data_IF_654590983830
#
_entry.id   IF_654590983830
#
_cell.length_a   1.000
_cell.length_b   1.000
_cell.length_c   1.000
_cell.angle_alpha   90.00
_cell.angle_beta   90.00
_cell.angle_gamma   90.00
#
_symmetry.space_group_name_H-M   'P 1'
#
loop_
_entity.id
_entity.type
_entity.pdbx_description
1 polymer ?
#
# COMPACT_ATOMS: atom_id res chain seq x y z
N UNK A 1 36.43 -29.85 -0.79
CA UNK A 1 35.34 -28.41 -1.14
C UNK A 1 34.14 -28.35 -1.01
N UNK A 2 33.54 -27.26 -1.01
CA UNK A 2 32.33 -26.96 -1.14
C UNK A 2 31.65 -26.92 -2.52
N UNK A 3 30.65 -27.83 -3.01
CA UNK A 3 29.96 -27.80 -3.65
C UNK A 3 29.04 -26.84 -4.58
N UNK A 4 28.88 -26.92 -6.12
CA UNK A 4 27.65 -25.80 -6.50
C UNK A 4 26.03 -25.80 -5.77
N UNK A 5 26.32 -27.28 -4.97
CA UNK A 5 25.12 -27.50 -4.78
C UNK A 5 24.68 -26.90 -3.42
N UNK A 6 25.90 -27.45 -2.59
CA UNK A 6 25.97 -26.60 -0.85
C UNK A 6 25.46 -24.98 -1.23
N UNK A 7 25.80 -24.41 -2.49
CA UNK A 7 25.47 -23.03 -2.69
C UNK A 7 24.48 -22.54 -3.12
N UNK A 8 24.17 -23.51 -3.74
CA UNK A 8 22.22 -23.66 -4.17
C UNK A 8 21.36 -23.54 -2.83
N UNK A 9 21.60 -24.63 -2.58
CA UNK A 9 20.94 -24.86 -0.66
C UNK A 9 21.25 -23.69 0.02
N UNK A 10 22.43 -23.05 0.29
CA UNK A 10 22.85 -21.38 1.15
C UNK A 10 21.87 -20.88 0.70
N UNK A 11 21.67 -20.25 -0.62
CA UNK A 11 20.63 -19.40 -1.50
C UNK A 11 19.24 -19.25 -1.58
N UNK A 12 18.99 -20.77 -1.01
CA UNK A 12 17.64 -20.89 -0.85
C UNK A 12 17.05 -21.08 0.55
N UNK A 13 18.16 -20.97 1.64
CA UNK A 13 18.49 -20.94 3.11
C UNK A 13 18.19 -19.20 3.19
N UNK A 14 18.51 -18.81 2.24
CA UNK A 14 18.55 -17.27 2.08
C UNK A 14 17.51 -16.75 1.84
N UNK A 15 16.78 -16.88 0.75
CA UNK A 15 15.31 -17.11 0.21
C UNK A 15 14.21 -17.17 1.24
N UNK A 16 14.43 -18.38 1.80
CA UNK A 16 13.38 -18.48 2.92
C UNK A 16 13.50 -17.95 4.09
N UNK A 17 14.74 -16.86 4.34
CA UNK A 17 14.76 -16.29 5.85
C UNK A 17 14.09 -14.84 4.92
N UNK A 18 14.52 -14.22 4.30
CA UNK A 18 13.76 -13.34 3.63
C UNK A 18 12.48 -13.21 3.05
N UNK A 19 11.64 -13.73 2.48
CA UNK A 19 10.30 -14.58 2.59
C UNK A 19 9.74 -14.69 4.25
N UNK A 20 10.16 -15.02 4.94
CA UNK A 20 10.24 -14.96 6.55
C UNK A 20 10.16 -13.92 6.99
N UNK A 21 10.56 -12.84 6.56
CA UNK A 21 11.13 -11.53 7.04
C UNK A 21 9.85 -10.71 6.22
N UNK A 22 9.48 -10.93 5.02
CA UNK A 22 8.67 -10.41 4.59
C UNK A 22 7.43 -10.40 5.05
N UNK A 23 6.97 -11.88 5.34
CA UNK A 23 5.99 -12.25 5.97
C UNK A 23 5.79 -11.21 7.21
N UNK A 24 6.55 -11.06 7.76
CA UNK A 24 6.28 -10.67 9.09
C UNK A 24 6.11 -8.64 8.88
N UNK A 25 6.19 -7.97 7.93
CA UNK A 25 6.33 -6.88 7.58
C UNK A 25 4.63 -7.10 6.67
N UNK A 26 4.26 -7.55 5.49
CA UNK A 26 3.05 -8.07 5.38
C UNK A 26 2.15 -8.15 6.74
N UNK A 27 1.72 -9.18 7.93
CA UNK A 27 1.11 -9.02 9.38
C UNK A 27 1.21 -7.71 9.86
N UNK A 28 2.48 -6.66 10.22
CA UNK A 28 2.20 -5.07 10.31
C UNK A 28 1.16 -4.60 9.33
N UNK A 29 1.39 -4.52 7.62
CA UNK A 29 0.76 -3.79 7.10
C UNK A 29 -1.23 -4.50 7.38
N UNK A 30 -1.32 -5.97 7.30
CA UNK A 30 -2.50 -6.17 7.36
C UNK A 30 -2.86 -5.75 8.65
N UNK A 31 -2.46 -5.61 9.65
CA UNK A 31 -2.88 -5.06 11.35
C UNK A 31 -3.29 -3.69 10.73
N UNK A 32 -2.31 -3.00 10.80
CA UNK A 32 -2.64 -1.30 10.20
C UNK A 32 -3.27 -1.28 9.36
N UNK A 33 -3.80 -2.05 8.51
CA UNK A 33 -4.85 -1.47 7.06
C UNK A 33 -6.19 -1.91 8.29
N UNK A 34 -6.58 -2.93 9.20
CA UNK A 34 -7.45 -2.98 9.56
C UNK A 34 -7.76 -1.73 11.10
N UNK A 35 -6.52 -1.37 11.43
CA UNK A 35 -6.98 -0.34 12.44
C UNK A 35 -7.51 0.72 11.58
N UNK A 36 -6.63 0.66 10.44
CA UNK A 36 -7.16 2.36 9.60
C UNK A 36 -8.29 2.46 9.27
N UNK A 37 -9.35 1.07 9.05
CA UNK A 37 -10.89 1.35 9.08
C UNK A 37 -11.46 1.18 9.70
N UNK A 38 -10.55 1.03 11.53
CA UNK A 38 -11.45 1.63 12.61
C UNK A 38 -11.56 2.98 12.75
N UNK A 39 -10.23 3.95 12.46
CA UNK A 39 -10.07 4.95 12.60
C UNK A 39 -11.15 5.92 11.76
N UNK A 40 -11.12 5.32 10.15
CA UNK A 40 -11.73 5.67 9.53
C UNK A 40 -13.91 6.16 9.55
N UNK A 41 -14.16 5.25 10.49
CA UNK A 41 -15.12 4.89 11.21
C UNK A 41 -15.50 5.38 12.24
N UNK A 42 -14.53 5.81 13.02
CA UNK A 42 -14.50 6.43 14.43
C UNK A 42 -14.66 7.94 13.86
N UNK A 43 -14.07 8.16 13.21
CA UNK A 43 -14.06 9.86 12.30
C UNK A 43 -15.47 10.11 11.98
N UNK A 44 -15.91 9.21 11.10
CA UNK A 44 -17.67 9.25 10.66
C UNK A 44 -18.56 9.15 12.08
N UNK A 45 -18.25 8.64 12.80
CA UNK A 45 -19.35 8.78 14.11
C UNK A 45 -18.80 10.16 14.88
N UNK A 46 -17.65 10.40 14.95
CA UNK A 46 -17.26 11.67 15.65
C UNK A 46 -17.72 13.09 14.30
N UNK A 47 -17.89 13.15 13.16
CA UNK A 47 -18.45 13.79 12.27
C UNK A 47 -19.75 14.00 12.71
N UNK A 48 -20.50 12.97 13.04
CA UNK A 48 -21.94 13.00 13.16
C UNK A 48 -22.08 13.53 14.52
N UNK A 49 -21.46 12.93 15.56
CA UNK A 49 -22.10 13.61 16.96
C UNK A 49 -21.81 14.86 17.06
N UNK A 50 -20.68 15.67 16.44
CA UNK A 50 -20.12 17.29 16.75
C UNK A 50 -21.20 18.20 15.79
N UNK A 51 -21.63 17.37 14.55
CA UNK A 51 -22.36 17.51 13.26
C UNK A 51 -23.77 17.86 14.28
N UNK A 52 -24.34 16.86 14.59
CA UNK A 52 -25.84 16.53 15.36
C UNK A 52 -25.50 17.34 17.23
N UNK A 53 -24.71 18.41 17.17
CA UNK A 53 -24.35 19.01 18.97
C UNK A 53 -24.53 17.63 19.71
N UNK A 54 -24.12 16.72 19.43
CA UNK A 54 -24.23 15.33 20.44
C UNK A 54 -25.58 14.96 20.50
N UNK A 55 -26.57 15.01 19.95
CA UNK A 55 -27.81 13.99 19.80
C UNK A 55 -27.88 13.16 19.13
N UNK A 56 -26.92 12.69 18.48
CA UNK A 56 -26.58 11.34 17.86
C UNK A 56 -25.46 10.90 17.30
N UNK A 57 -25.78 9.40 17.26
CA UNK A 57 -24.08 8.24 17.08
C UNK A 57 -23.26 8.04 18.47
N UNK A 58 -23.81 8.94 19.61
CA UNK A 58 -22.95 8.60 20.74
C UNK A 58 -22.79 7.07 21.31
N UNK A 59 -23.91 5.99 21.08
CA UNK A 59 -23.97 4.88 21.58
C UNK A 59 -23.11 3.84 20.61
N UNK A 60 -23.02 4.47 19.32
CA UNK A 60 -22.44 3.92 18.38
C UNK A 60 -20.67 4.03 18.40
N UNK A 61 -20.43 5.24 18.73
CA UNK A 61 -18.60 5.93 18.95
C UNK A 61 -18.69 5.36 19.90
N UNK A 62 -19.37 5.03 21.05
CA UNK A 62 -18.48 4.54 22.02
C UNK A 62 -17.75 2.64 21.67
N UNK A 63 -19.08 1.99 21.22
CA UNK A 63 -18.73 1.01 20.79
C UNK A 63 -17.62 0.80 19.98
N UNK A 64 -17.41 1.51 18.99
CA UNK A 64 -16.69 1.94 18.00
C UNK A 64 -15.23 2.27 18.36
N UNK A 65 -15.16 2.79 19.59
CA UNK A 65 -13.77 3.30 19.97
C UNK A 65 -13.04 1.51 20.57
N UNK A 66 -13.85 1.29 21.27
CA UNK A 66 -13.52 -0.15 21.63
C UNK A 66 -12.95 -0.83 20.69
N UNK A 67 -13.61 -0.89 19.64
CA UNK A 67 -12.89 -1.45 18.16
C UNK A 67 -11.52 -0.67 17.85
N UNK A 68 -11.68 0.57 18.12
CA UNK A 68 -9.98 0.98 17.53
C UNK A 68 -9.53 0.61 18.82
N UNK A 69 -9.71 0.73 20.10
CA UNK A 69 -8.66 0.38 20.91
C UNK A 69 -8.15 -1.22 20.90
N UNK A 70 -8.84 -2.01 20.85
CA UNK A 70 -8.21 -3.54 20.26
C UNK A 70 -7.57 -3.83 19.21
N UNK A 71 -7.93 -2.51 17.92
CA UNK A 71 -7.03 -2.45 16.96
C UNK A 71 -5.68 -1.72 17.52
N UNK A 72 -5.61 -1.16 18.15
CA UNK A 72 -4.37 -0.67 18.66
C UNK A 72 -3.13 -1.37 19.21
N UNK A 73 -4.57 -2.31 20.26
CA UNK A 73 -3.32 -3.00 20.96
C UNK A 73 -2.90 -4.48 19.91
N UNK A 74 -3.30 -4.80 19.13
CA UNK A 74 -3.19 -5.64 17.77
C UNK A 74 -1.81 -5.47 17.23
N UNK A 75 -2.05 -3.66 16.80
CA UNK A 75 -0.81 -3.31 15.95
C UNK A 75 0.11 -3.21 17.08
N UNK A 76 0.46 -2.43 18.32
CA UNK A 76 1.45 -2.57 18.88
C UNK A 76 2.06 -4.15 19.73
N UNK A 77 0.73 -5.04 19.78
CA UNK A 77 1.67 -6.21 19.96
C UNK A 77 2.47 -6.89 18.95
N UNK A 78 2.36 -6.43 17.62
CA UNK A 78 3.02 -6.96 16.63
C UNK A 78 4.16 -6.34 16.19
N UNK A 79 4.10 -4.83 16.30
CA UNK A 79 5.26 -4.08 16.50
C UNK A 79 6.55 -4.59 17.69
N UNK A 80 6.14 -4.92 18.88
CA UNK A 80 6.86 -5.50 19.86
C UNK A 80 7.63 -6.72 19.69
N UNK A 81 6.96 -7.49 18.73
CA UNK A 81 7.11 -8.80 18.06
C UNK A 81 8.39 -8.45 17.33
N UNK A 82 8.61 -7.85 16.46
CA UNK A 82 9.30 -7.59 15.60
C UNK A 82 10.50 -6.89 15.82
N UNK A 83 10.55 -6.14 16.89
CA UNK A 83 11.23 -5.10 17.46
C UNK A 83 13.12 -6.02 17.89
N UNK A 84 12.75 -7.43 17.80
CA UNK A 84 13.76 -8.43 17.88
C UNK A 84 14.52 -8.63 16.66
N UNK A 85 14.36 -7.81 15.36
CA UNK A 85 14.96 -8.43 14.26
C UNK A 85 15.58 -7.21 13.68
N UNK A 86 17.32 -7.42 13.15
CA UNK A 86 18.05 -6.53 12.68
C UNK A 86 18.24 -5.99 11.46
N UNK A 87 16.76 -5.68 10.82
CA UNK A 87 17.09 -5.20 9.20
C UNK A 87 15.84 -4.19 8.85
N UNK A 88 15.41 -3.35 10.18
CA UNK A 88 14.71 -2.72 10.11
C UNK A 88 15.56 -0.91 9.69
N UNK A 89 14.84 -0.17 8.43
CA UNK A 89 14.96 0.66 8.19
C UNK A 89 14.99 1.98 9.12
N UNK A 90 16.23 2.90 9.43
CA UNK A 90 15.61 4.75 10.23
C UNK A 90 14.44 5.03 9.94
N UNK A 91 13.56 4.87 8.96
CA UNK A 91 12.40 5.51 8.19
C UNK A 91 11.98 4.72 8.43
N UNK A 92 11.32 3.27 8.46
CA UNK A 92 10.64 2.57 9.39
C UNK A 92 10.03 3.12 10.90
N UNK A 93 11.25 2.67 11.37
CA UNK A 93 10.82 3.46 12.88
C UNK A 93 10.96 4.88 13.41
N UNK A 94 11.14 5.83 12.03
CA UNK A 94 10.07 7.13 12.55
C UNK A 94 8.91 7.17 12.07
N UNK A 95 8.58 6.35 11.19
CA UNK A 95 6.92 5.91 10.85
C UNK A 95 6.25 4.98 12.12
N UNK A 96 7.02 4.87 12.84
CA UNK A 96 6.48 3.58 14.18
C UNK A 96 6.35 4.99 15.17
N UNK A 97 7.54 5.71 15.05
CA UNK A 97 7.51 6.38 16.51
C UNK A 97 6.12 7.80 16.62
N UNK A 98 6.57 8.37 15.06
CA UNK A 98 5.11 8.81 15.13
C UNK A 98 3.61 8.73 14.83
N UNK A 99 3.67 7.28 14.20
CA UNK A 99 1.98 6.97 14.56
C UNK A 99 1.79 6.20 16.23
N UNK A 100 2.74 6.34 16.65
CA UNK A 100 2.67 5.52 18.46
C UNK A 100 2.64 7.15 19.18
N UNK A 101 2.87 8.08 18.63
CA UNK A 101 3.03 9.33 19.40
C UNK A 101 1.23 9.33 18.62
N UNK A 102 1.05 9.54 17.61
CA UNK A 102 -0.57 9.48 17.14
C UNK A 102 -1.64 9.40 18.07
N UNK A 103 -0.98 7.88 18.07
CA UNK A 103 -1.98 7.10 18.82
C UNK A 103 -2.30 6.78 20.77
N UNK A 104 -1.18 7.75 21.23
CA UNK A 104 -1.44 8.47 22.68
C UNK A 104 -1.97 9.49 22.50
N UNK A 105 -2.01 10.14 21.66
CA UNK A 105 -2.67 11.78 21.44
C UNK A 105 -4.19 11.53 21.48
N UNK A 106 -4.57 10.28 21.27
CA UNK A 106 -6.50 9.64 20.61
C UNK A 106 -6.99 10.18 21.66
N UNK A 107 -6.79 9.69 22.98
CA UNK A 107 -7.78 10.01 24.04
C UNK A 107 -7.83 11.36 24.44
N UNK A 108 -6.84 12.37 23.93
CA UNK A 108 -7.33 13.62 24.26
C UNK A 108 -8.05 13.94 23.37
N UNK A 109 -7.65 14.05 21.88
CA UNK A 109 -8.70 14.09 20.83
C UNK A 109 -10.49 13.63 20.93
N UNK A 110 -10.49 12.36 21.67
CA UNK A 110 -11.52 12.14 21.65
C UNK A 110 -12.36 12.48 23.46
N UNK A 111 -11.61 13.10 24.39
CA UNK A 111 -12.31 13.96 25.23
C UNK A 111 -13.09 15.29 24.61
N UNK A 112 -11.64 15.92 23.61
CA UNK A 112 -12.54 17.15 23.19
C UNK A 112 -13.46 17.11 22.18
N UNK A 113 -13.55 15.99 21.73
CA UNK A 113 -14.67 15.77 20.40
C UNK A 113 -16.26 15.52 21.85
N UNK A 114 -16.32 14.79 22.81
CA UNK A 114 -16.75 14.27 23.61
C UNK A 114 -17.33 16.02 24.53
N UNK A 115 -16.43 16.59 24.23
CA UNK A 115 -16.94 18.19 24.86
C UNK A 115 -17.18 19.30 24.37
N UNK A 116 -17.38 18.87 22.54
CA UNK A 116 -17.81 19.56 22.08
C UNK A 116 -17.37 20.48 21.79
N UNK A 117 -15.77 20.61 22.01
CA UNK A 117 -14.79 21.77 22.01
C UNK A 117 -14.11 22.02 20.86
N UNK A 118 -14.07 20.42 19.76
CA UNK A 118 -13.47 20.47 18.51
C UNK A 118 -15.21 20.57 17.45
N UNK A 119 -14.18 21.80 16.23
CA UNK A 119 -15.79 21.73 15.36
C UNK A 119 -15.24 20.71 14.48
N UNK A 120 -16.27 20.38 13.89
CA UNK A 120 -16.50 18.84 12.64
C UNK A 120 -14.99 18.73 11.72
N UNK A 121 -14.59 19.86 11.04
CA UNK A 121 -13.60 20.21 10.17
C UNK A 121 -12.27 19.80 11.43
N UNK A 122 -12.11 20.38 12.10
CA UNK A 122 -11.24 20.03 13.04
C UNK A 122 -10.81 18.72 13.78
N UNK A 123 -11.51 18.06 13.84
CA UNK A 123 -11.75 16.82 14.32
C UNK A 123 -11.47 15.69 13.40
N UNK A 124 -12.14 16.05 12.14
CA UNK A 124 -12.08 15.31 11.16
C UNK A 124 -10.26 15.29 10.67
N UNK A 125 -9.97 16.63 10.84
CA UNK A 125 -8.27 17.13 10.05
C UNK A 125 -7.52 15.92 11.15
N UNK A 126 -7.89 15.84 12.09
CA UNK A 126 -7.26 15.41 13.51
C UNK A 126 -6.81 13.64 13.07
N UNK A 127 -8.03 13.18 12.44
CA UNK A 127 -8.57 11.84 12.36
C UNK A 127 -7.47 11.66 10.74
N UNK A 128 -7.54 12.31 9.96
CA UNK A 128 -7.02 12.63 8.78
C UNK A 128 -5.74 12.28 8.70
N UNK A 129 -4.53 13.01 9.59
CA UNK A 129 -3.50 13.32 10.30
C UNK A 129 -3.28 12.20 10.55
N UNK A 130 -3.66 11.50 11.61
CA UNK A 130 -3.51 9.86 11.78
C UNK A 130 -3.43 8.80 11.29
N UNK A 131 -4.38 8.65 10.44
CA UNK A 131 -4.72 7.53 9.12
C UNK A 131 -3.80 7.83 8.41
N UNK A 132 -3.10 9.21 8.00
CA UNK A 132 -1.92 9.26 7.28
C UNK A 132 -0.70 8.68 7.81
N UNK A 133 -0.75 8.86 8.60
CA UNK A 133 0.79 8.39 9.88
C UNK A 133 0.61 6.48 9.32
N UNK A 134 -0.82 5.76 9.83
CA UNK A 134 -0.99 4.72 9.42
C UNK A 134 -0.63 4.11 8.13
N UNK A 135 -0.51 5.12 6.67
CA UNK A 135 -0.49 5.16 5.57
C UNK A 135 0.62 5.05 5.11
N UNK A 136 1.29 5.76 5.69
CA UNK A 136 3.43 5.93 5.77
C UNK A 136 4.40 4.62 6.63
N UNK A 137 3.04 4.54 7.51
CA UNK A 137 3.85 2.68 8.19
C UNK A 137 4.11 1.54 7.07
N UNK A 138 2.22 1.63 6.29
CA UNK A 138 2.13 0.78 5.60
C UNK A 138 3.18 1.13 4.64
N UNK A 139 3.20 2.12 3.64
CA UNK A 139 4.38 2.11 2.92
C UNK A 139 5.34 1.82 3.08
N UNK A 140 6.32 2.41 4.33
CA UNK A 140 7.75 1.93 4.52
C UNK A 140 7.95 0.34 5.10
N UNK A 141 6.56 -0.20 5.27
CA UNK A 141 6.57 -1.47 5.92
C UNK A 141 6.74 -2.29 4.35
N UNK A 142 6.34 -1.80 3.16
CA UNK A 142 6.49 -2.45 2.07
C UNK A 142 7.18 -2.70 1.00
N UNK A 143 8.35 -1.13 1.11
CA UNK A 143 9.60 -0.60 0.53
C UNK A 143 11.18 -1.90 0.81
N UNK A 144 10.74 -2.54 2.03
CA UNK A 144 11.76 -3.56 2.17
C UNK A 144 11.40 -4.81 1.66
N UNK A 145 9.97 -5.02 0.43
CA UNK A 145 9.89 -6.63 0.17
C UNK A 145 10.61 -6.71 -0.46
N UNK A 146 11.11 -8.04 -0.89
CA UNK A 146 12.40 -8.74 -1.95
C UNK A 146 11.27 -9.74 -3.26
N UNK A 147 10.18 -9.94 -2.99
CA UNK A 147 9.59 -10.72 -3.95
C UNK A 147 8.75 -9.64 -4.75
N UNK A 148 8.54 -10.20 -5.92
CA UNK A 148 7.98 -8.72 -7.24
C UNK A 148 6.49 -9.14 -6.92
N UNK A 149 5.89 -10.69 -6.80
CA UNK A 149 4.58 -10.31 -6.63
C UNK A 149 3.83 -9.85 -5.66
N UNK A 150 4.46 -10.19 -4.85
CA UNK A 150 3.91 -9.43 -3.45
C UNK A 150 4.31 -7.62 -3.38
N UNK A 151 5.10 -7.49 -3.60
CA UNK A 151 5.72 -5.96 -3.85
C UNK A 151 4.88 -5.56 -4.46
N UNK A 152 4.49 -6.03 -6.00
CA UNK A 152 3.31 -5.47 -6.56
C UNK A 152 2.20 -5.31 -5.36
N UNK A 153 1.67 -6.76 -5.39
CA UNK A 153 0.48 -6.78 -4.60
C UNK A 153 -0.21 -5.54 -3.55
N UNK A 154 1.59 -5.40 -2.46
CA UNK A 154 1.51 -4.18 -1.69
C UNK A 154 1.27 -2.59 -2.15
N UNK A 155 1.69 -2.31 -3.31
CA UNK A 155 1.70 -1.01 -4.08
C UNK A 155 0.13 -0.85 -4.51
N UNK A 156 -0.69 -1.99 -4.96
CA UNK A 156 -1.97 -1.90 -5.28
C UNK A 156 -2.51 -1.74 -3.91
N UNK A 157 -2.58 -2.36 -3.19
CA UNK A 157 -2.96 -2.55 -1.64
C UNK A 157 -3.07 -1.56 -1.38
N UNK A 158 -1.71 -0.45 -1.46
CA UNK A 158 -1.47 0.80 -0.44
C UNK A 158 -2.25 2.24 -1.26
N UNK A 159 -2.36 1.88 -2.38
CA UNK A 159 -3.00 2.67 -3.34
C UNK A 159 -4.41 3.02 -3.08
N UNK A 160 -5.25 1.78 -3.05
CA UNK A 160 -6.32 0.73 -2.41
C UNK A 160 -6.64 1.79 -1.44
N UNK A 161 -6.04 1.57 -0.14
CA UNK A 161 -6.40 1.98 1.28
C UNK A 161 -6.48 3.75 0.83
N UNK A 162 -5.51 3.99 0.12
CA UNK A 162 -4.90 5.88 -0.16
C UNK A 162 -6.84 5.89 -0.78
N UNK A 163 -6.85 5.52 -1.74
CA UNK A 163 -8.47 5.79 -2.50
C UNK A 163 -9.45 5.82 -1.77
N UNK A 164 -9.61 4.79 -1.04
CA UNK A 164 -10.51 4.71 0.36
C UNK A 164 -10.61 6.13 1.34
N UNK A 165 -9.36 6.13 1.65
CA UNK A 165 -8.94 7.04 2.75
C UNK A 165 -9.66 8.60 1.96
N UNK A 166 -9.43 9.10 0.72
CA UNK A 166 -9.96 10.17 0.10
C UNK A 166 -11.18 9.89 -0.17
N UNK A 167 -11.97 9.40 -0.29
CA UNK A 167 -12.88 8.57 -0.47
C UNK A 167 -14.33 8.72 0.56
N UNK A 168 -13.19 8.45 1.84
CA UNK A 168 -13.88 8.95 3.00
C UNK A 168 -13.92 10.56 3.47
N UNK A 169 -12.78 11.17 3.30
CA UNK A 169 -12.68 12.80 3.17
C UNK A 169 -13.72 13.20 1.97
N UNK A 170 -14.19 12.65 1.19
CA UNK A 170 -14.41 13.46 0.29
C UNK A 170 -16.64 13.55 0.55
N UNK A 171 -16.41 11.92 1.16
CA UNK A 171 -17.94 11.49 1.78
C UNK A 171 -18.24 13.04 3.05
N UNK A 172 -17.27 12.98 4.01
CA UNK A 172 -17.36 14.29 4.52
C UNK A 172 -17.41 15.55 4.01
N UNK A 173 -16.64 16.21 3.33
CA UNK A 173 -16.57 16.70 2.33
C UNK A 173 -18.07 17.15 1.39
N UNK A 174 -18.76 16.73 0.67
CA UNK A 174 -20.32 16.52 0.71
C UNK A 174 -21.16 16.31 1.52
N UNK A 175 -21.00 16.07 2.69
CA UNK A 175 -21.93 15.64 4.09
C UNK A 175 -22.31 17.51 4.61
N UNK A 176 -20.91 18.06 4.82
CA UNK A 176 -20.60 19.58 4.95
C UNK A 176 -21.42 20.45 4.27
N UNK A 177 -20.87 19.84 3.01
CA UNK A 177 -21.65 20.65 2.14
C UNK A 177 -22.98 20.72 1.38
N UNK A 178 -23.49 19.88 1.48
CA UNK A 178 -25.36 19.37 1.66
C UNK A 178 -25.98 19.81 2.62
N UNK A 179 -25.36 19.40 4.27
CA UNK A 179 -25.61 19.97 5.55
C UNK A 179 -25.96 21.63 5.73
N UNK A 180 -24.84 21.97 4.92
CA UNK A 180 -24.69 23.98 5.77
C UNK A 180 -25.39 24.77 4.13
N UNK A 181 -25.59 23.58 3.22
CA UNK A 181 -26.62 24.43 2.22
C UNK A 181 -26.26 25.33 1.19
N UNK A 182 -24.81 25.89 1.34
CA UNK A 182 -24.04 26.65 0.81
C UNK A 182 -22.55 25.95 0.42
N UNK A 183 -22.45 25.93 -0.65
CA UNK A 183 -20.90 25.47 -1.13
C UNK A 183 -20.51 26.57 -1.70
N UNK A 184 -19.31 27.02 -0.56
CA UNK A 184 -18.00 27.73 -1.26
C UNK A 184 -16.94 27.39 -2.18
N UNK A 185 -16.33 28.33 -2.59
CA UNK A 185 -15.16 28.28 -3.96
C UNK A 185 -14.17 27.32 -3.22
N UNK A 186 -14.02 27.26 -2.14
CA UNK A 186 -13.17 26.82 -1.37
C UNK A 186 -12.51 24.75 -1.61
N UNK A 187 -14.58 24.94 -0.84
CA UNK A 187 -15.33 23.29 -0.99
C UNK A 187 -15.16 23.06 -1.73
N UNK A 188 -15.21 23.74 -2.78
CA UNK A 188 -15.89 22.98 -4.19
C UNK A 188 -14.42 22.84 -4.98
N UNK A 189 -13.50 23.37 -4.85
CA UNK A 189 -11.75 23.51 -5.32
C UNK A 189 -11.54 22.00 -4.58
N UNK A 190 -11.69 22.04 -3.40
CA UNK A 190 -11.25 20.83 -2.31
C UNK A 190 -11.75 19.67 -2.76
N UNK A 191 -13.06 19.58 -3.04
CA UNK A 191 -13.90 18.63 -3.40
C UNK A 191 -13.39 17.52 -4.75
N UNK A 192 -13.37 18.53 -6.10
CA UNK A 192 -12.33 18.43 -7.31
C UNK A 192 -11.11 17.63 -7.11
N UNK A 193 -10.39 18.45 -6.40
CA UNK A 193 -8.92 17.92 -6.27
C UNK A 193 -8.99 16.25 -5.18
N UNK A 194 -10.11 15.83 -4.16
CA UNK A 194 -10.25 14.84 -3.72
C UNK A 194 -10.51 14.01 -4.64
N UNK A 195 -11.85 14.05 -5.80
CA UNK A 195 -12.03 13.27 -7.03
C UNK A 195 -11.07 12.84 -7.76
N UNK A 196 -10.14 14.08 -7.97
CA UNK A 196 -8.87 13.80 -8.97
C UNK A 196 -7.92 12.56 -8.06
N UNK A 197 -7.72 12.78 -7.10
CA UNK A 197 -6.69 12.58 -6.69
C UNK A 197 -7.26 10.96 -6.24
N UNK A 198 -8.29 10.66 -5.77
CA UNK A 198 -8.44 9.17 -5.77
C UNK A 198 -8.94 8.58 -7.36
N UNK A 199 -8.97 8.78 -8.26
CA UNK A 199 -8.88 8.62 -9.64
C UNK A 199 -7.42 8.22 -9.95
N UNK A 200 -6.45 9.01 -9.81
CA UNK A 200 -5.03 8.40 -9.90
C UNK A 200 -4.20 7.28 -8.71
N UNK A 201 -5.07 7.51 -7.71
CA UNK A 201 -4.88 5.88 -6.48
C UNK A 201 -5.39 4.68 -6.99
N UNK A 202 -6.89 5.29 -8.12
CA UNK A 202 -7.33 3.50 -8.18
C UNK A 202 -6.86 3.46 -9.46
N UNK A 203 -6.18 4.28 -10.59
CA UNK A 203 -5.48 4.24 -11.73
C UNK A 203 -4.02 3.56 -11.49
N UNK A 204 -3.53 3.82 -10.05
CA UNK A 204 -2.09 2.94 -9.77
C UNK A 204 -2.35 1.40 -9.46
N UNK A 205 -3.39 1.58 -8.11
CA UNK A 205 -3.86 0.86 -7.98
C UNK A 205 -4.86 -0.62 -8.98
N UNK A 206 -4.79 0.05 -9.87
CA UNK A 206 -5.56 -1.10 -11.40
C UNK A 206 -4.49 -1.44 -12.02
N UNK A 207 -2.99 -1.05 -12.22
CA UNK A 207 -2.17 -0.76 -13.17
C UNK A 207 -1.20 -2.22 -12.10
N UNK A 208 -1.10 -1.85 -10.99
CA UNK A 208 -0.32 -3.03 -9.83
C UNK A 208 -1.37 -4.12 -10.00
N UNK A 209 -2.57 -3.97 -10.25
CA UNK A 209 -3.47 -5.32 -8.96
C UNK A 209 -3.24 -6.75 -10.25
N UNK A 210 -2.82 -7.73 -9.47
CA UNK A 210 -3.52 -8.67 -10.24
C UNK A 210 -4.47 -9.31 -10.78
N UNK A 211 -5.02 -9.61 -11.95
CA UNK A 211 -6.00 -10.19 -12.81
C UNK A 211 -7.54 -10.13 -12.10
N UNK A 212 -7.19 -11.30 -11.05
CA UNK A 212 -8.44 -11.62 -10.24
C UNK A 212 -8.95 -10.48 -9.31
N UNK A 213 -7.53 -9.71 -8.93
CA UNK A 213 -8.40 -8.51 -7.97
C UNK A 213 -8.86 -7.28 -8.92
N UNK A 214 -7.91 -7.12 -10.07
CA UNK A 214 -8.74 -6.24 -11.11
C UNK A 214 -10.42 -6.15 -11.34
N UNK A 215 -10.53 -7.73 -12.09
CA UNK A 215 -12.20 -8.20 -12.08
C UNK A 215 -13.13 -8.01 -10.92
N UNK A 216 -12.59 -8.43 -9.98
CA UNK A 216 -13.28 -8.16 -8.87
C UNK A 216 -13.55 -6.68 -8.49
N UNK A 217 -12.81 -5.51 -8.57
CA UNK A 217 -12.66 -4.60 -8.35
C UNK A 217 -14.04 -3.83 -9.28
N UNK A 218 -13.55 -3.97 -10.65
CA UNK A 218 -15.10 -3.52 -12.15
C UNK A 218 -16.07 -4.14 -11.46
N UNK A 219 -16.15 -5.15 -11.29
CA UNK A 219 -17.98 -6.21 -10.67
C UNK A 219 -18.01 -5.16 -9.69
N UNK A 220 -17.62 -4.92 -8.50
CA UNK A 220 -17.90 -3.81 -7.66
C UNK A 220 -17.80 -2.57 -8.09
N UNK A 221 -17.57 -1.77 -8.95
CA UNK A 221 -17.76 -0.58 -9.33
C UNK A 221 -19.17 -0.55 -10.67
N UNK A 222 -18.90 -1.48 -11.27
CA UNK A 222 -20.22 -1.67 -12.06
C UNK A 222 -21.39 -2.17 -11.35
N UNK A 223 -21.67 -3.21 -10.48
CA UNK A 223 -22.68 -3.37 -9.58
C UNK A 223 -23.13 -2.37 -8.50
N UNK A 224 -22.62 -0.93 -8.17
CA UNK A 224 -23.02 0.15 -7.23
C UNK A 224 -23.61 0.91 -7.92
N UNK A 225 -25.33 0.54 -7.63
CA UNK A 225 -26.49 1.28 -7.90
C UNK A 225 -25.86 2.96 -7.43
N UNK A 226 -25.01 2.97 -6.31
CA UNK A 226 -25.05 4.12 -5.36
C UNK A 226 -24.14 4.80 -6.41
N UNK A 227 -23.08 4.61 -7.26
CA UNK A 227 -22.03 5.43 -7.85
C UNK A 227 -22.82 5.79 -8.86
N UNK A 228 -23.53 5.63 -9.47
CA UNK A 228 -24.50 6.69 -10.49
C UNK A 228 -25.01 8.11 -9.55
N UNK A 229 -25.72 7.84 -8.44
CA UNK A 229 -26.22 8.75 -7.70
C UNK A 229 -24.91 9.71 -6.88
N UNK A 230 -23.65 9.03 -6.37
CA UNK A 230 -22.38 10.00 -5.87
C UNK A 230 -22.03 10.79 -7.57
N UNK A 231 -22.02 10.34 -8.67
CA UNK A 231 -21.42 10.74 -9.71
C UNK A 231 -22.54 12.16 -10.31
N UNK A 232 -23.65 11.96 -9.88
CA UNK A 232 -24.90 13.19 -10.23
C UNK A 232 -24.93 13.84 -9.09
N UNK A 233 -24.26 13.64 -7.68
CA UNK A 233 -24.58 15.16 -6.44
C UNK A 233 -23.59 14.88 -6.92
N UNK A 234 -22.26 14.61 -7.40
CA UNK A 234 -20.89 15.29 -7.55
C UNK A 234 -20.58 16.08 -8.23
N UNK A 235 -21.69 16.30 -9.55
CA UNK A 235 -21.79 17.10 -11.06
C UNK A 235 -22.86 18.35 -10.03
N UNK A 236 -23.87 18.07 -9.31
CA UNK A 236 -24.51 19.18 -8.05
C UNK A 236 -23.97 19.71 -7.39
N UNK A 237 -22.67 19.93 -6.46
CA UNK A 237 -21.85 20.06 -6.06
C UNK A 237 -21.30 20.96 -6.77
N UNK A 238 -20.71 19.99 -7.63
CA UNK A 238 -19.33 20.99 -8.52
C UNK A 238 -19.64 21.71 -9.61
N UNK A 239 -20.72 21.86 -9.82
CA UNK A 239 -21.65 22.83 -10.75
C UNK A 239 -22.51 24.12 -9.94
N UNK A 240 -22.82 23.90 -8.88
CA UNK A 240 -23.35 24.91 -8.28
C UNK A 240 -22.83 26.27 -8.48
N UNK A 241 -23.62 27.76 -8.57
CA UNK A 241 -22.81 29.21 -8.44
C UNK A 241 -22.90 29.37 -6.98
N UNK A 242 -22.15 30.10 -6.39
CA UNK A 242 -22.29 30.65 -5.49
C UNK A 242 -23.19 31.37 -5.03
N UNK A 243 -23.90 30.63 -3.45
CA UNK A 243 -24.98 31.20 -2.88
C UNK A 243 -26.31 30.09 -3.43
N UNK A 244 -26.38 29.36 -4.50
CA UNK A 244 -27.36 28.26 -5.04
C UNK A 244 -27.60 27.36 -3.39
N UNK A 245 -29.03 27.02 -3.17
CA UNK A 245 -29.20 26.57 -2.54
C UNK A 245 -29.57 24.89 -2.32
N UNK A 246 -28.68 23.92 -2.38
CA UNK A 246 -28.26 22.67 -2.08
C UNK A 246 -29.72 22.34 -1.59
N UNK A 247 -30.44 20.81 -2.38
CA UNK A 247 -31.46 19.84 -1.64
C UNK A 247 -31.31 19.36 -0.54
N UNK A 248 -32.32 19.74 0.42
CA UNK A 248 -31.60 19.08 1.74
C UNK A 248 -31.71 17.83 1.85
N UNK A 249 -32.39 16.99 1.16
CA UNK A 249 -32.35 15.54 0.86
C UNK A 249 -31.25 15.13 0.06
N UNK A 250 -30.89 15.58 -0.39
CA UNK A 250 -29.21 15.55 -0.81
C UNK A 250 -27.87 14.80 0.12
N UNK A 251 -28.48 15.77 1.49
CA UNK A 251 -27.56 15.02 2.22
C UNK A 251 -26.99 13.43 2.86
N UNK A 252 -28.43 13.62 3.38
CA UNK A 252 -28.67 12.04 3.65
C UNK A 252 -28.47 10.66 2.63
N UNK A 253 -28.83 10.95 1.58
CA UNK A 253 -28.36 10.18 -0.13
C UNK A 253 -26.66 10.30 0.03
N UNK A 254 -26.46 11.47 -0.31
CA UNK A 254 -24.71 11.76 -0.11
C UNK A 254 -24.12 10.48 0.50
N UNK A 255 -24.49 10.53 2.35
CA UNK A 255 -24.26 9.78 2.96
C UNK A 255 -23.97 8.03 2.69
N UNK A 256 -25.35 8.00 2.65
CA UNK A 256 -26.07 6.33 2.41
C UNK A 256 -25.20 6.02 1.23
N UNK A 257 -25.28 6.54 -0.15
CA UNK A 257 -24.35 6.02 -1.16
C UNK A 257 -23.28 5.98 -0.77
N UNK A 258 -22.17 7.36 -0.54
CA UNK A 258 -20.76 6.80 -0.26
C UNK A 258 -20.41 6.09 1.22
N UNK A 259 -21.26 5.88 2.03
CA UNK A 259 -21.24 4.98 3.03
C UNK A 259 -21.14 3.32 2.69
N UNK A 260 -22.09 3.01 1.79
CA UNK A 260 -22.30 1.55 0.90
C UNK A 260 -21.12 1.63 0.23
N UNK A 261 -20.53 2.53 -0.83
CA UNK A 261 -19.06 2.78 -1.54
C UNK A 261 -18.56 2.35 -0.97
N UNK A 262 -17.98 2.81 0.79
CA UNK A 262 -16.66 2.68 1.44
C UNK A 262 -17.15 1.05 2.35
N UNK A 263 -18.20 0.52 2.42
CA UNK A 263 -17.94 -0.42 3.11
C UNK A 263 -17.76 -1.83 2.02
N UNK A 264 -17.82 -1.34 0.31
CA UNK A 264 -17.92 -2.34 -0.92
C UNK A 264 -16.38 -2.06 -0.66
N UNK A 265 -15.55 -1.14 -0.72
CA UNK A 265 -14.20 -0.74 -0.57
C UNK A 265 -13.56 -1.67 0.35
N UNK A 266 -14.02 -1.74 1.48
CA UNK A 266 -13.67 -2.28 2.61
C UNK A 266 -13.42 -3.83 2.56
N UNK A 267 -14.41 -4.58 1.90
CA UNK A 267 -14.87 -5.82 2.04
C UNK A 267 -13.64 -6.20 0.31
N UNK A 268 -13.03 -5.68 -0.41
CA UNK A 268 -12.64 -5.43 -1.27
C UNK A 268 -10.76 -5.72 -0.62
N UNK A 269 -10.57 -4.30 -0.16
CA UNK A 269 -9.82 -4.66 1.03
C UNK A 269 -9.24 -5.63 1.70
N UNK A 270 -10.01 -6.25 2.49
CA UNK A 270 -9.97 -7.44 3.53
C UNK A 270 -9.98 -8.29 2.41
N UNK A 271 -10.66 -8.89 1.17
CA UNK A 271 -10.01 -9.85 0.36
C UNK A 271 -8.74 -9.47 -0.02
N UNK A 272 -8.08 -8.36 -0.59
CA UNK A 272 -6.59 -7.80 -1.28
C UNK A 272 -5.84 -8.74 -0.01
N UNK A 273 -5.77 -8.17 1.20
CA UNK A 273 -5.25 -8.57 2.47
C UNK A 273 -5.30 -10.24 2.47
N UNK A 274 -6.11 -10.34 2.58
CA UNK A 274 -6.59 -11.97 2.74
C UNK A 274 -5.54 -12.54 1.48
N UNK A 275 -5.51 -12.19 0.24
CA UNK A 275 -4.88 -12.82 -0.80
C UNK A 275 -3.32 -12.49 -0.83
N UNK A 276 -2.90 -11.60 -0.24
CA UNK A 276 -1.82 -10.97 0.68
C UNK A 276 -1.27 -11.98 1.55
N UNK A 277 -1.63 -12.27 2.25
CA UNK A 277 -1.05 -13.47 3.40
C UNK A 277 -1.09 -14.52 2.78
N UNK A 278 -1.93 -15.37 1.74
CA UNK A 278 -1.98 -16.31 1.14
C UNK A 278 -0.78 -16.40 0.22
N UNK A 279 -0.32 -15.60 -0.31
CA UNK A 279 0.53 -15.52 -1.36
C UNK A 279 2.15 -15.32 -0.42
N UNK A 280 2.31 -14.83 0.81
CA UNK A 280 3.38 -14.94 1.36
C UNK A 280 3.62 -16.22 1.65
N UNK A 281 2.20 -17.38 2.21
CA UNK A 281 2.47 -18.32 2.55
C UNK A 281 2.90 -19.77 0.91
N UNK A 282 2.03 -19.24 0.38
CA UNK A 282 2.38 -20.12 -0.74
C UNK A 282 3.88 -19.74 -1.49
N UNK A 283 4.26 -18.73 -1.53
CA UNK A 283 5.86 -18.38 -1.68
C UNK A 283 6.44 -19.37 -0.89
N UNK A 284 6.86 -19.13 0.59
CA UNK A 284 7.25 -19.92 1.76
C UNK A 284 7.51 -21.46 1.50
N UNK A 285 5.86 -22.01 1.28
CA UNK A 285 5.93 -23.41 1.16
C UNK A 285 6.85 -24.13 0.40
N UNK A 286 6.55 -23.30 -1.19
CA UNK A 286 7.19 -23.35 -2.64
C UNK A 286 8.83 -23.26 -2.02
N UNK A 287 9.36 -22.54 -1.22
CA UNK A 287 10.63 -22.37 -1.04
C UNK A 287 11.44 -23.46 -0.32
N UNK A 288 10.31 -23.96 0.81
CA UNK A 288 10.87 -24.75 1.34
C UNK A 288 10.83 -26.40 1.06
N UNK A 289 9.65 -26.02 0.18
CA UNK A 289 9.78 -27.59 -0.92
C UNK A 289 11.03 -27.81 -1.91
N UNK A 290 11.44 -26.48 -2.26
CA UNK A 290 12.68 -26.63 -2.96
C UNK A 290 13.76 -26.63 -2.53
N UNK A 291 13.93 -26.41 -1.49
CA UNK A 291 15.18 -26.60 -0.74
C UNK A 291 15.05 -27.99 0.26
N UNK A 292 13.84 -28.64 0.21
CA UNK A 292 13.80 -30.12 0.65
C UNK A 292 14.41 -31.14 -0.73
N UNK A 293 14.07 -30.79 -1.38
CA UNK A 293 13.88 -31.45 -2.96
C UNK A 293 15.66 -31.08 -3.22
N UNK A 294 16.36 -30.48 -2.72
CA UNK A 294 17.77 -30.30 -3.30
C UNK A 294 18.49 -30.83 -1.82
N UNK A 295 17.50 -31.13 -0.93
CA UNK A 295 18.16 -31.51 0.78
C UNK A 295 17.98 -33.31 0.08
N UNK A 296 17.14 -34.20 -0.42
CA UNK A 296 17.08 -35.27 -0.29
C UNK A 296 18.16 -35.63 -1.12
N UNK A 297 18.58 -36.68 -0.56
CA UNK A 297 19.95 -37.57 -1.83
C UNK A 297 18.91 -38.17 -2.41
N UNK A 298 19.06 -38.14 -3.57
CA UNK A 298 19.10 -39.03 -4.83
C UNK A 298 19.31 -39.68 -4.57
N UNK A 299 18.92 -41.15 -4.37
CA UNK A 299 19.42 -42.04 -4.65
C UNK A 299 20.63 -42.22 -5.78
N UNK A 300 20.26 -41.86 -6.61
CA UNK A 300 21.63 -41.87 -7.77
C UNK A 300 23.02 -41.05 -7.50
N UNK A 301 23.19 -39.90 -6.45
CA UNK A 301 23.85 -39.67 -5.92
C UNK A 301 25.29 -39.94 -5.43
N UNK A 302 25.30 -41.64 -4.96
CA UNK A 302 25.69 -41.93 -3.92
C UNK A 302 26.86 -42.95 -5.25
N UNK A 303 26.77 -42.87 -6.28
CA UNK A 303 27.73 -43.56 -7.01
C UNK A 303 28.51 -42.74 -7.58
N UNK A 304 28.23 -41.76 -8.13
CA UNK A 304 28.95 -40.42 -8.90
C UNK A 304 30.51 -39.81 -7.74
N UNK A 305 31.10 -40.50 -7.02
CA UNK A 305 32.78 -40.26 -6.81
C UNK A 305 33.52 -41.01 -6.83
N UNK A 306 33.51 -39.88 -8.54
CA UNK A 306 34.92 -40.23 -9.53
C UNK A 306 34.74 -39.51 -10.64
N UNK A 307 35.00 -38.14 -10.95
CA UNK A 307 35.70 -37.53 -12.09
C UNK A 307 35.80 -35.96 -11.88
N UNK A 308 36.59 -35.10 -12.12
CA UNK A 308 36.83 -34.09 -11.84
C UNK A 308 37.06 -33.31 -13.68
N UNK A 309 35.62 -33.68 -13.71
CA UNK A 309 35.95 -32.95 -15.59
C UNK A 309 35.34 -31.70 -15.01
N UNK A 310 35.66 -30.30 -14.85
CA UNK A 310 35.37 -29.31 -15.35
C UNK A 310 35.76 -28.87 -16.20
N UNK A 311 34.66 -28.19 -17.90
CA UNK A 311 35.48 -27.81 -18.30
C UNK A 311 34.86 -27.61 -19.83
N UNK A 312 34.07 -26.70 -19.94
CA UNK A 312 33.66 -26.06 -21.07
C UNK A 312 31.79 -25.99 -21.74
N UNK A 313 31.17 -26.71 -20.80
CA UNK A 313 29.84 -26.87 -20.73
C UNK A 313 29.14 -25.41 -20.48
N UNK A 314 29.63 -25.04 -19.03
CA UNK A 314 29.27 -23.89 -18.61
C UNK A 314 29.38 -22.58 -19.98
N UNK A 315 30.68 -22.43 -20.82
CA UNK A 315 30.36 -21.18 -21.72
C UNK A 315 29.99 -21.75 -23.03
N UNK A 316 29.69 -23.17 -22.87
CA UNK A 316 29.33 -23.36 -24.62
C UNK A 316 27.46 -22.66 -24.11
N UNK A 317 27.31 -21.22 -24.96
CA UNK A 317 25.79 -20.42 -25.32
C UNK A 317 25.63 -21.33 -26.64
N UNK A 318 24.37 -21.51 -26.52
CA UNK A 318 23.07 -21.52 -27.52
C UNK A 318 24.07 -22.29 -28.99
N UNK A 319 24.24 -23.56 -28.48
CA UNK A 319 24.77 -24.33 -29.86
C UNK A 319 23.27 -25.26 -30.31
N UNK A 320 22.73 -24.89 -31.70
CA UNK A 320 21.73 -25.69 -32.40
C UNK A 320 22.00 -27.10 -32.35
N UNK A 321 20.82 -27.50 -31.89
CA UNK A 321 20.66 -29.46 -31.62
C UNK A 321 20.73 -29.58 -33.24
N UNK A 322 22.13 -30.00 -34.13
CA UNK A 322 22.12 -30.75 -34.91
C UNK A 322 23.65 -31.50 -35.16
N UNK A 323 24.09 -32.61 -34.13
CA UNK A 323 25.29 -33.25 -34.59
C UNK A 323 25.15 -34.49 -33.88
N UNK A 324 24.93 -35.38 -34.38
CA UNK A 324 24.35 -37.42 -33.98
C UNK A 324 25.59 -37.82 -32.92
N UNK A 325 25.35 -38.33 -31.87
CA UNK A 325 26.01 -38.78 -30.73
C UNK A 325 27.00 -39.55 -31.26
N UNK A 326 28.19 -39.29 -30.99
CA UNK A 326 29.36 -40.37 -30.64
C UNK A 326 29.62 -40.73 -29.32
N UNK A 327 29.46 -42.26 -28.97
CA UNK A 327 29.52 -42.91 -28.09
C UNK A 327 30.56 -42.70 -27.42
N UNK A 328 30.66 -42.52 -26.17
CA UNK A 328 31.57 -42.38 -25.37
C UNK A 328 30.32 -42.88 -23.85
N UNK A 329 30.43 -43.83 -22.99
CA UNK A 329 29.71 -43.54 -21.44
C UNK A 329 30.34 -42.31 -20.39
N UNK A 330 28.56 -41.81 -20.60
CA UNK A 330 28.88 -40.66 -19.76
C UNK A 330 27.50 -40.26 -19.04
N UNK A 331 27.65 -40.71 -17.61
CA UNK A 331 26.57 -40.43 -17.00
C UNK A 331 26.85 -39.25 -15.72
N UNK A 332 27.74 -38.77 -15.49
CA UNK A 332 28.18 -37.11 -14.89
C UNK A 332 27.71 -36.42 -15.96
N UNK A 333 27.25 -35.93 -17.43
CA UNK A 333 26.96 -34.72 -18.26
C UNK A 333 25.31 -34.83 -17.54
N UNK A 334 24.55 -35.27 -17.65
CA UNK A 334 23.58 -35.58 -16.81
C UNK A 334 23.28 -34.72 -15.85
N UNK A 335 23.65 -34.72 -14.56
CA UNK A 335 23.74 -34.36 -13.78
C UNK A 335 24.37 -32.33 -13.44
N UNK A 336 25.60 -32.58 -14.15
CA UNK A 336 26.28 -31.28 -14.31
C UNK A 336 25.23 -30.44 -15.13
N UNK A 337 24.55 -30.76 -16.65
CA UNK A 337 23.73 -30.27 -17.37
C UNK A 337 22.48 -29.50 -16.58
N UNK A 338 21.72 -30.54 -15.61
CA UNK A 338 21.11 -30.27 -14.59
C UNK A 338 21.12 -28.92 -13.61
N UNK A 339 22.38 -29.50 -13.09
CA UNK A 339 22.91 -28.32 -11.90
C UNK A 339 23.17 -26.94 -12.79
N UNK A 340 23.86 -26.73 -13.85
CA UNK A 340 24.22 -26.04 -15.05
C UNK A 340 22.81 -24.94 -15.31
N UNK A 341 21.77 -25.84 -16.19
CA UNK A 341 20.24 -25.54 -16.01
C UNK A 341 19.39 -25.10 -14.89
N UNK A 342 19.30 -25.39 -13.78
CA UNK A 342 18.79 -24.66 -12.56
C UNK A 342 19.58 -23.63 -12.11
N UNK A 343 21.05 -23.65 -12.25
CA UNK A 343 21.62 -21.99 -12.00
C UNK A 343 21.39 -20.81 -13.30
N UNK A 344 21.48 -21.30 -14.17
CA UNK A 344 20.94 -20.54 -15.49
C UNK A 344 19.63 -19.79 -15.04
N UNK A 345 18.46 -21.00 -15.01
CA UNK A 345 17.17 -20.27 -14.88
C UNK A 345 16.99 -19.75 -13.51
N UNK A 346 17.69 -19.96 -12.35
CA UNK A 346 17.99 -18.97 -11.36
C UNK A 346 18.25 -17.71 -11.65
N UNK A 347 19.26 -17.79 -12.85
CA UNK A 347 19.67 -16.57 -12.86
C UNK A 347 18.87 -15.56 -13.77
N UNK A 348 17.62 -16.33 -14.46
CA UNK A 348 17.04 -15.44 -15.06
C UNK A 348 16.20 -14.92 -14.21
N UNK A 349 15.40 -16.02 -13.50
CA UNK A 349 14.56 -15.71 -12.71
C UNK A 349 15.09 -14.69 -12.14
N UNK A 350 16.12 -14.98 -11.13
CA UNK A 350 16.21 -12.73 -10.21
C UNK A 350 16.59 -11.53 -10.89
N UNK A 351 16.83 -12.00 -12.24
CA UNK A 351 16.78 -10.86 -13.20
C UNK A 351 15.72 -10.08 -13.81
N UNK A 352 14.43 -11.13 -14.16
CA UNK A 352 13.36 -10.48 -14.18
C UNK A 352 11.94 -9.82 -12.75
N UNK A 353 12.76 -11.13 -11.66
CA UNK A 353 12.40 -10.53 -10.29
C UNK A 353 12.99 -8.74 -9.93
N UNK A 354 14.06 -9.01 -10.34
CA UNK A 354 14.97 -7.65 -9.72
C UNK A 354 14.15 -6.68 -10.71
N UNK A 355 14.26 -6.86 -12.04
CA UNK A 355 13.54 -5.88 -12.96
C UNK A 355 11.89 -5.09 -12.77
N UNK A 356 10.93 -6.40 -12.41
CA UNK A 356 9.92 -6.13 -11.43
C UNK A 356 9.78 -5.52 -10.62
N UNK A 357 10.60 -5.88 -9.25
CA UNK A 357 10.88 -5.00 -8.11
C UNK A 357 11.41 -3.19 -8.45
N UNK A 358 12.16 -3.41 -9.13
CA UNK A 358 12.74 -2.02 -9.76
C UNK A 358 11.28 -1.13 -10.23
N UNK A 359 10.64 -1.67 -10.96
CA UNK A 359 9.90 -0.90 -11.53
C UNK A 359 8.60 -1.01 -10.07
N UNK A 360 8.12 -1.52 -9.36
CA UNK A 360 7.67 -1.33 -8.00
C UNK A 360 8.34 -0.34 -7.32
N UNK A 361 9.15 -0.25 -6.77
CA UNK A 361 10.27 0.50 -5.94
C UNK A 361 10.37 1.59 -6.90
N UNK A 362 10.53 2.11 -8.15
CA UNK A 362 10.22 3.05 -8.44
C UNK A 362 8.78 3.95 -8.59
N UNK A 363 7.89 3.44 -8.90
CA UNK A 363 6.05 3.47 -8.00
C UNK A 363 6.28 3.93 -6.84
N UNK A 364 6.42 3.44 -5.96
CA UNK A 364 6.91 3.91 -4.72
C UNK A 364 8.08 4.54 -4.35
N UNK A 365 9.00 4.90 -4.73
CA UNK A 365 10.39 6.24 -4.74
C UNK A 365 9.23 7.69 -5.20
N UNK A 366 8.60 7.82 -6.42
CA UNK A 366 7.86 8.97 -7.42
C UNK A 366 6.72 9.38 -6.01
N UNK A 367 6.04 8.48 -5.18
CA UNK A 367 5.24 9.08 -4.06
C UNK A 367 5.83 9.38 -2.98
N UNK A 368 6.87 8.74 -2.72
CA UNK A 368 7.96 9.37 -1.79
C UNK A 368 8.92 10.44 -1.94
N UNK A 369 8.79 10.67 -3.05
CA UNK A 369 9.39 11.91 -3.10
C UNK A 369 8.38 13.43 -3.70
N UNK A 370 7.26 12.75 -4.16
CA UNK A 370 6.06 13.71 -3.95
C UNK A 370 6.07 14.17 -2.21
N UNK A 371 5.72 13.02 -1.16
CA UNK A 371 5.99 13.25 0.19
C UNK A 371 6.49 14.13 0.89
N UNK A 372 7.94 14.21 0.59
CA UNK A 372 8.90 14.70 0.67
C UNK A 372 8.85 15.98 0.45
N UNK A 373 8.45 16.01 -0.89
CA UNK A 373 8.52 17.79 -0.53
C UNK A 373 7.16 18.50 -0.33
N UNK A 374 6.14 17.66 -0.62
CA UNK A 374 4.62 18.30 0.58
C UNK A 374 5.20 18.46 2.12
N UNK A 375 5.71 17.77 2.64
CA UNK A 375 6.38 18.04 4.07
C UNK A 375 7.42 19.22 3.62
N UNK A 376 8.19 19.39 3.20
CA UNK A 376 9.24 20.70 2.91
C UNK A 376 8.27 21.97 2.70
N UNK A 377 7.48 21.72 1.97
CA UNK A 377 6.60 22.98 1.82
C UNK A 377 5.82 23.39 2.65
N UNK A 378 4.87 22.12 3.59
CA UNK A 378 4.25 22.77 5.00
C UNK A 378 5.18 23.27 5.94
N UNK A 379 6.63 22.91 5.77
CA UNK A 379 7.28 23.20 6.56
C UNK A 379 7.47 25.11 6.25
N UNK A 380 8.27 25.15 5.27
CA UNK A 380 8.43 26.36 4.65
C UNK A 380 7.36 27.50 4.65
N UNK A 381 6.52 26.97 4.38
CA UNK A 381 5.17 27.88 3.94
C UNK A 381 4.07 28.01 4.76
N UNK A 382 4.25 26.96 6.04
CA UNK A 382 3.17 26.88 6.82
C UNK A 382 1.78 26.77 6.45
N UNK A 383 1.70 25.80 5.42
CA UNK A 383 0.48 25.28 4.71
C UNK A 383 0.03 24.18 5.12
N UNK A 384 -1.74 24.01 4.74
CA UNK A 384 -1.59 22.82 5.38
C UNK A 384 -1.57 21.40 4.33
N UNK A 385 -1.27 20.17 4.34
CA UNK A 385 -0.90 19.24 3.39
C UNK A 385 -1.89 18.98 2.13
N UNK A 386 -2.97 19.50 2.25
CA UNK A 386 -4.10 19.79 0.81
C UNK A 386 -3.39 20.76 0.13
N UNK A 387 -3.11 22.03 0.70
CA UNK A 387 -2.73 23.38 0.17
C UNK A 387 -1.27 23.10 -0.30
N UNK A 388 -0.17 22.40 0.49
CA UNK A 388 1.07 22.12 -0.14
C UNK A 388 0.98 21.13 -1.97
N UNK A 389 0.06 20.53 -1.69
CA UNK A 389 -0.10 19.40 -2.76
C UNK A 389 -0.79 20.42 -4.09
N UNK A 390 -1.36 21.07 -3.82
CA UNK A 390 -2.19 22.11 -4.78
C UNK A 390 -1.17 23.06 -4.99
N UNK A 391 -0.24 23.52 -4.39
CA UNK A 391 0.40 24.30 -5.20
C UNK A 391 2.01 23.45 -6.05
N UNK A 392 1.86 22.49 -5.70
CA UNK A 392 2.99 21.72 -6.64
C UNK A 392 2.18 20.86 -7.61
N UNK A 393 0.95 20.73 -7.96
CA UNK A 393 0.19 20.23 -8.66
C UNK A 393 -0.12 22.01 -9.83
N UNK A 394 -0.24 23.35 -9.15
CA UNK A 394 -0.53 24.06 -10.08
C UNK A 394 0.92 24.34 -10.72
N UNK A 395 1.72 24.61 -9.92
CA UNK A 395 3.49 24.49 -10.45
C UNK A 395 3.35 23.26 -11.54
N UNK A 396 2.94 22.17 -11.09
CA UNK A 396 2.98 21.40 -12.49
C UNK A 396 2.16 21.67 -13.84
N UNK A 397 1.48 22.32 -13.41
CA UNK A 397 0.27 22.65 -14.70
C UNK A 397 0.84 23.57 -15.35
N UNK A 398 1.25 24.52 -15.06
CA UNK A 398 1.68 25.86 -14.99
C UNK A 398 3.11 25.39 -16.03
N UNK A 399 3.99 24.57 -15.70
CA UNK A 399 5.29 23.96 -15.74
C UNK A 399 4.86 23.40 -17.26
N UNK A 400 3.60 22.69 -17.69
CA UNK A 400 3.86 21.36 -17.88
C UNK A 400 4.65 20.31 -18.07
N UNK A 401 4.85 20.01 -16.51
CA UNK A 401 6.01 18.77 -16.13
C UNK A 401 4.91 18.02 -15.38
N UNK A 402 5.39 16.69 -15.13
CA UNK A 402 5.01 15.86 -14.27
C UNK A 402 5.23 15.83 -12.49
N UNK A 403 4.15 15.68 -11.79
CA UNK A 403 4.36 16.22 -10.73
C UNK A 403 5.32 16.03 -9.82
N UNK A 404 6.00 14.53 -10.17
CA UNK A 404 7.25 14.26 -9.57
C UNK A 404 8.62 14.76 -10.10
N UNK A 405 8.56 15.34 -11.47
CA UNK A 405 9.79 16.47 -11.75
C UNK A 405 9.27 18.23 -10.82
N UNK A 406 8.35 18.27 -10.81
CA UNK A 406 8.35 19.33 -10.07
C UNK A 406 8.52 19.16 -8.25
N UNK A 407 8.14 17.75 -7.87
CA UNK A 407 8.67 17.51 -6.41
C UNK A 407 9.87 17.71 -5.95
N UNK A 408 10.82 16.34 -6.91
CA UNK A 408 12.15 16.95 -7.25
C UNK A 408 12.92 18.08 -7.58
N UNK A 409 12.32 19.30 -8.19
CA UNK A 409 12.80 20.56 -8.58
C UNK A 409 13.14 21.22 -7.49
N UNK A 410 12.08 21.22 -6.55
CA UNK A 410 11.60 21.96 -5.13
C UNK A 410 12.55 21.52 -4.17
N UNK A 411 12.76 20.32 -3.96
CA UNK A 411 13.49 19.23 -2.92
C UNK A 411 14.67 19.74 -3.42
N UNK A 412 15.56 19.89 -4.70
CA UNK A 412 16.68 20.00 -5.04
C UNK A 412 16.91 21.88 -4.66
N UNK A 413 16.03 22.48 -5.03
CA UNK A 413 16.05 24.02 -4.27
C UNK A 413 15.51 23.89 -2.79
N UNK A 414 15.68 23.25 -1.90
CA UNK A 414 15.05 23.33 -0.83
C UNK A 414 16.62 22.92 -0.40
N UNK A 415 17.41 21.86 -0.71
CA UNK A 415 18.48 21.76 -0.28
C UNK A 415 19.53 22.96 -0.67
N UNK A 416 19.23 23.66 -1.17
CA UNK A 416 20.29 25.54 -1.26
C UNK A 416 19.84 26.09 -0.86
N UNK A 417 18.54 26.28 -0.10
CA UNK A 417 18.53 27.24 0.88
C UNK A 417 18.53 26.77 2.20
N UNK A 418 19.49 27.44 3.20
CA UNK A 418 19.99 27.34 4.39
C UNK A 418 19.11 27.29 5.39
#
# INVERSE_FOLDING_TARGET
MKSPLHYLAAARRAEIAELQQLRNACSIVIRVSALIHQLQKERGLSSLLTASQGVQGAAALAAQRLAVDAGIDDVRNALDVQDTHPHHTARLYHAIAYLLQGLQALPALRASVDALTLTTHESTAAFVRLVGGCLALVFDAADGACDPDVSRLLVAMFHFMQGKELAGQERATGAAAFGSRVNDVQRQRQWLDLIESQEQCFQVFAEFSPPAVRERWQAVSAQGADMATIERLRRVACTALAGDSLDADAGERWFAACSSRLDAMHALEAWITAELARLCADKLETAHSALHALQQPSQQSQECRLADHGGMEFFAVDAPCDLPPRGAAAYGPQIERSIQALVQEQSRRLQLMQAEIDKTRAALAERKTIERAKGVLMHLRQISESDAHKLMRQTAMNQNRRLLDVAQAMLSAADLLP
#
